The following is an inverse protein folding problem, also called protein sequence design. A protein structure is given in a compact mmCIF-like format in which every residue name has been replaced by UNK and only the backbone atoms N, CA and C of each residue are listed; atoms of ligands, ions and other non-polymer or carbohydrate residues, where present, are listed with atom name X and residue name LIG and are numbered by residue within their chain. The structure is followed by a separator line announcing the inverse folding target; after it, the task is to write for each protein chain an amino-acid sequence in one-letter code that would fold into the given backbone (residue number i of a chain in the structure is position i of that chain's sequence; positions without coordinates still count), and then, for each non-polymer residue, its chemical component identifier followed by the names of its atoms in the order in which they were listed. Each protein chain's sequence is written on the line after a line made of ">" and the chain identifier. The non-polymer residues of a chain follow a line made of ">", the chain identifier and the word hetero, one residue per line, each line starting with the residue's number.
data_IF_995257916683
#
_entry.id   IF_995257916683
#
_cell.length_a   1.000
_cell.length_b   1.000
_cell.length_c   1.000
_cell.angle_alpha   90.00
_cell.angle_beta   90.00
_cell.angle_gamma   90.00
#
_symmetry.space_group_name_H-M   'P 1'
#
loop_
_entity.id
_entity.type
_entity.pdbx_description
1 polymer ?
#
# COMPACT_ATOMS: atom_id res chain seq x y z
N UNK A 1 -20.36 -12.22 -42.53
CA UNK A 1 -19.72 -12.02 -41.32
C UNK A 1 -19.71 -12.92 -40.38
N UNK A 2 -18.48 -13.63 -40.05
CA UNK A 2 -18.40 -14.93 -39.12
C UNK A 2 -19.03 -13.98 -37.80
N UNK A 3 -20.12 -14.88 -36.97
CA UNK A 3 -20.21 -14.46 -35.98
C UNK A 3 -19.31 -14.62 -34.90
N UNK A 4 -18.68 -13.73 -34.19
CA UNK A 4 -17.87 -14.41 -32.99
C UNK A 4 -18.22 -15.26 -31.98
N UNK A 5 -17.31 -16.24 -32.22
CA UNK A 5 -17.47 -17.58 -31.36
C UNK A 5 -18.17 -17.18 -29.56
N UNK A 6 -19.11 -17.65 -28.94
CA UNK A 6 -19.81 -17.13 -27.72
C UNK A 6 -19.06 -17.72 -26.58
N UNK A 7 -17.93 -16.98 -26.14
CA UNK A 7 -17.67 -16.48 -25.07
C UNK A 7 -16.45 -15.69 -24.81
N UNK A 8 -16.11 -14.93 -26.22
CA UNK A 8 -15.44 -14.14 -26.18
C UNK A 8 -15.58 -12.23 -26.73
N UNK A 9 -15.26 -11.54 -26.08
CA UNK A 9 -15.54 -9.80 -25.98
C UNK A 9 -14.74 -9.52 -27.38
N UNK A 10 -15.90 -8.86 -28.27
CA UNK A 10 -15.11 -7.93 -29.46
C UNK A 10 -14.23 -6.98 -28.80
N UNK A 11 -13.04 -6.64 -29.06
CA UNK A 11 -11.78 -5.54 -28.75
C UNK A 11 -12.94 -4.21 -28.87
N UNK A 12 -12.45 -3.50 -27.97
CA UNK A 12 -12.45 -1.81 -28.54
C UNK A 12 -11.79 -1.24 -27.96
N UNK A 13 -11.02 0.04 -28.58
CA UNK A 13 -9.93 0.96 -27.73
C UNK A 13 -10.44 1.48 -26.44
N UNK A 14 -11.66 1.93 -26.26
CA UNK A 14 -12.03 2.33 -24.85
C UNK A 14 -11.85 1.16 -23.82
N UNK A 15 -12.02 0.03 -24.15
CA UNK A 15 -11.90 -0.64 -23.08
C UNK A 15 -10.27 -1.04 -22.44
N UNK A 16 -10.07 -1.25 -20.94
CA UNK A 16 -8.40 -1.19 -21.03
C UNK A 16 -8.63 -3.01 -20.78
N UNK A 17 -7.60 -3.84 -21.10
CA UNK A 17 -7.42 -5.36 -21.00
C UNK A 17 -6.36 -5.60 -20.12
N UNK A 18 -6.19 -6.23 -19.16
CA UNK A 18 -5.50 -6.91 -17.89
C UNK A 18 -4.81 -8.58 -19.23
N UNK A 19 -3.46 -8.60 -18.41
CA UNK A 19 -2.75 -10.02 -18.44
C UNK A 19 -4.01 -11.00 -18.97
N UNK A 20 -3.95 -11.67 -19.88
CA UNK A 20 -4.48 -13.37 -19.67
C UNK A 20 -5.94 -12.94 -20.46
N UNK A 21 -6.97 -11.13 -20.96
CA UNK A 21 -7.73 -11.43 -21.10
C UNK A 21 -7.92 -11.75 -23.02
N UNK A 22 -8.94 -12.11 -23.06
CA UNK A 22 -9.32 -12.93 -24.58
C UNK A 22 -10.09 -12.17 -25.08
N UNK A 23 -10.02 -11.54 -26.25
CA UNK A 23 -10.66 -10.49 -27.15
C UNK A 23 -10.43 -11.34 -28.59
N UNK A 24 -11.60 -10.80 -29.17
CA UNK A 24 -12.07 -10.97 -30.97
C UNK A 24 -11.51 -9.54 -31.38
N UNK A 25 -10.89 -9.40 -31.77
CA UNK A 25 -10.28 -8.38 -33.46
C UNK A 25 -10.09 -9.01 -34.91
N UNK A 26 -11.30 -8.58 -35.63
CA UNK A 26 -11.48 -8.61 -37.07
C UNK A 26 -11.40 -10.02 -37.32
N UNK A 27 -12.02 -11.33 -36.40
CA UNK A 27 -12.18 -12.63 -37.07
C UNK A 27 -10.94 -13.41 -36.13
N UNK A 28 -10.11 -13.24 -35.57
CA UNK A 28 -9.05 -13.23 -34.94
C UNK A 28 -8.93 -12.98 -33.40
N UNK A 29 -8.66 -14.08 -32.64
CA UNK A 29 -8.54 -14.17 -31.19
C UNK A 29 -7.57 -13.88 -30.80
N UNK A 30 -7.23 -13.13 -29.58
CA UNK A 30 -5.97 -12.58 -29.09
C UNK A 30 -6.04 -12.75 -27.73
N UNK A 31 -5.02 -12.66 -27.23
CA UNK A 31 -4.54 -13.20 -25.43
C UNK A 31 -3.72 -11.61 -25.36
N UNK A 32 -4.16 -10.85 -24.58
CA UNK A 32 -3.40 -9.83 -23.58
C UNK A 32 -2.00 -10.24 -22.81
N UNK A 33 -1.00 -9.92 -23.01
CA UNK A 33 0.34 -10.04 -22.57
C UNK A 33 0.15 -9.58 -20.99
N UNK A 34 -0.42 -8.09 -21.24
CA UNK A 34 0.01 -7.76 -20.30
C UNK A 34 -1.53 -6.74 -19.56
N UNK A 35 -1.54 -5.40 -19.19
CA UNK A 35 -2.71 -4.53 -19.00
C UNK A 35 -2.26 -3.68 -20.26
N UNK A 36 -3.10 -3.10 -21.18
CA UNK A 36 -3.26 -2.59 -22.78
C UNK A 36 -4.70 -2.21 -22.85
N UNK A 37 -4.31 -0.68 -23.47
CA UNK A 37 -5.32 0.45 -23.69
C UNK A 37 -5.44 0.86 -25.25
N UNK A 38 -6.29 0.60 -25.95
CA UNK A 38 -6.06 1.68 -27.46
C UNK A 38 -5.30 0.39 -28.08
N UNK A 39 -4.39 -0.39 -27.77
CA UNK A 39 -3.53 -1.28 -29.02
C UNK A 39 -4.58 -1.83 -29.34
N UNK A 40 -4.48 -1.74 -30.42
CA UNK A 40 -5.81 -2.66 -31.39
C UNK A 40 -4.72 -3.89 -31.60
N UNK A 41 -5.31 -5.13 -31.66
CA UNK A 41 -4.93 -6.64 -31.45
C UNK A 41 -4.19 -6.57 -33.10
N UNK A 42 -4.85 -6.76 -33.94
CA UNK A 42 -4.20 -7.17 -35.26
C UNK A 42 -3.25 -5.75 -35.66
N UNK A 43 -2.89 -5.12 -35.23
CA UNK A 43 -1.47 -4.51 -35.61
C UNK A 43 -0.82 -4.54 -34.20
N UNK A 44 -0.89 -4.66 -33.16
CA UNK A 44 -0.03 -4.80 -32.38
C UNK A 44 0.24 -6.17 -31.31
N UNK A 45 0.53 -7.19 -32.18
CA UNK A 45 0.59 -8.62 -31.83
C UNK A 45 1.80 -9.75 -32.54
N UNK A 46 2.41 -10.17 -31.22
CA UNK A 46 3.25 -10.95 -32.06
C UNK A 46 3.84 -12.68 -30.77
N UNK A 47 5.05 -12.89 -31.31
CA UNK A 47 4.97 -14.26 -30.11
C UNK A 47 5.55 -13.74 -29.12
N UNK A 48 6.14 -14.79 -27.88
CA UNK A 48 6.08 -14.81 -26.52
C UNK A 48 7.25 -13.67 -26.66
N UNK A 49 7.77 -12.75 -25.67
CA UNK A 49 8.91 -11.92 -25.83
C UNK A 49 9.08 -11.32 -26.93
N UNK A 50 8.02 -10.93 -27.82
CA UNK A 50 8.31 -9.85 -28.80
C UNK A 50 8.06 -8.33 -28.50
N UNK A 51 7.93 -8.21 -27.28
CA UNK A 51 7.28 -6.84 -26.66
C UNK A 51 6.04 -6.27 -27.05
N UNK A 52 5.37 -7.25 -27.85
CA UNK A 52 3.77 -6.80 -28.24
C UNK A 52 2.58 -6.82 -27.26
N UNK A 53 1.25 -6.23 -26.90
CA UNK A 53 0.51 -6.42 -25.97
C UNK A 53 -0.52 -7.58 -26.00
N UNK A 54 -0.23 -7.83 -27.61
CA UNK A 54 -0.89 -9.13 -27.54
C UNK A 54 -0.49 -10.17 -28.24
N UNK A 55 -0.77 -11.50 -27.91
CA UNK A 55 -0.49 -12.68 -28.56
C UNK A 55 -1.63 -13.15 -29.35
N UNK A 56 -1.65 -14.11 -30.87
CA UNK A 56 -2.63 -14.51 -31.77
C UNK A 56 -2.96 -15.95 -31.23
N UNK A 57 -4.38 -16.29 -30.30
CA UNK A 57 -4.31 -17.52 -29.55
C UNK A 57 -5.51 -18.26 -30.65
N UNK A 58 -5.39 -19.49 -30.31
CA UNK A 58 -6.22 -20.33 -30.75
C UNK A 58 -7.56 -20.59 -30.51
N UNK A 59 -8.32 -19.72 -30.26
CA UNK A 59 -9.62 -19.80 -30.07
C UNK A 59 -10.32 -19.59 -28.88
N UNK A 60 -11.42 -19.10 -28.69
CA UNK A 60 -12.08 -19.22 -27.29
C UNK A 60 -13.03 -20.05 -26.86
N UNK A 61 -12.94 -21.17 -25.38
CA UNK A 61 -12.95 -21.89 -25.14
C UNK A 61 -14.45 -22.39 -25.52
N UNK A 62 -14.99 -23.25 -25.98
CA UNK A 62 -16.37 -23.97 -26.39
C UNK A 62 -17.07 -24.80 -25.52
N UNK A 63 -16.89 -24.75 -24.20
CA UNK A 63 -17.60 -25.40 -23.26
C UNK A 63 -19.05 -24.48 -22.93
N UNK A 64 -19.78 -26.09 -23.57
CA UNK A 64 -21.27 -25.68 -22.99
C UNK A 64 -21.64 -24.81 -22.11
N UNK A 65 -22.55 -23.74 -21.80
CA UNK A 65 -22.94 -23.73 -20.14
C UNK A 65 -23.71 -24.89 -19.77
N UNK A 66 -23.38 -25.57 -18.15
CA UNK A 66 -24.12 -26.18 -17.61
C UNK A 66 -25.46 -26.31 -17.58
N UNK A 67 -26.15 -27.24 -17.98
CA UNK A 67 -27.79 -26.50 -17.92
C UNK A 67 -28.25 -26.20 -16.87
N UNK A 68 -29.67 -25.26 -16.86
CA UNK A 68 -30.07 -24.31 -15.86
C UNK A 68 -30.34 -25.48 -14.47
N UNK A 69 -29.47 -25.14 -13.47
CA UNK A 69 -30.12 -25.74 -12.63
C UNK A 69 -31.67 -25.12 -11.99
N UNK A 70 -32.12 -26.41 -11.20
CA UNK A 70 -33.32 -25.91 -10.70
C UNK A 70 -32.86 -24.83 -9.84
N UNK A 71 -34.34 -23.71 -10.10
CA UNK A 71 -34.32 -22.67 -9.33
C UNK A 71 -34.71 -22.63 -8.07
N UNK A 72 -33.43 -22.33 -7.07
CA UNK A 72 -33.71 -22.27 -6.12
C UNK A 72 -34.95 -21.50 -5.32
N UNK A 73 -35.69 -22.46 -4.22
CA UNK A 73 -36.90 -21.74 -3.02
C UNK A 73 -36.32 -20.28 -2.86
N UNK A 74 -37.47 -19.56 -2.43
CA UNK A 74 -37.21 -18.34 -2.42
C UNK A 74 -36.46 -17.71 -0.93
N UNK A 75 -35.24 -16.74 -1.62
CA UNK A 75 -33.95 -16.85 -0.18
C UNK A 75 -34.74 -16.73 1.16
N UNK A 76 -34.84 -17.25 1.94
CA UNK A 76 -34.64 -17.13 3.44
C UNK A 76 -34.29 -15.32 3.93
N UNK A 77 -35.40 -14.68 4.53
CA UNK A 77 -34.49 -13.08 4.85
C UNK A 77 -33.37 -13.23 5.25
N UNK A 78 -32.18 -12.88 4.55
CA UNK A 78 -30.73 -12.76 4.87
C UNK A 78 -30.70 -11.66 6.18
N UNK A 79 -30.35 -12.38 7.17
CA UNK A 79 -30.27 -11.42 8.52
C UNK A 79 -29.76 -10.18 8.30
N UNK A 80 -30.19 -8.95 9.09
CA UNK A 80 -29.41 -7.55 8.52
C UNK A 80 -27.99 -7.86 8.35
N UNK A 81 -27.16 -7.17 7.78
CA UNK A 81 -25.70 -7.50 7.71
C UNK A 81 -25.24 -6.98 9.56
N UNK A 82 -24.17 -7.62 9.99
CA UNK A 82 -23.83 -7.26 11.34
C UNK A 82 -23.58 -5.64 11.59
N UNK A 83 -24.31 -4.98 12.56
CA UNK A 83 -24.32 -3.78 12.63
C UNK A 83 -22.45 -3.40 12.79
N UNK A 84 -22.11 -2.55 11.74
CA UNK A 84 -20.95 -1.91 12.15
C UNK A 84 -20.27 -2.10 13.35
N UNK A 85 -19.11 -2.68 13.51
CA UNK A 85 -18.75 -2.25 14.55
C UNK A 85 -18.24 -1.10 15.15
N UNK A 86 -18.52 -0.13 16.15
CA UNK A 86 -18.61 0.98 16.31
C UNK A 86 -16.57 1.66 15.59
N UNK A 87 -16.59 2.38 15.08
CA UNK A 87 -15.24 3.11 14.90
C UNK A 87 -14.57 3.35 16.10
N UNK A 88 -13.73 3.09 16.39
CA UNK A 88 -12.49 3.49 17.13
C UNK A 88 -13.00 4.87 17.43
N UNK A 89 -13.23 5.23 19.21
CA UNK A 89 -13.72 6.38 19.15
C UNK A 89 -12.76 7.43 18.41
N UNK A 90 -13.31 8.21 18.26
CA UNK A 90 -13.06 9.74 17.49
C UNK A 90 -11.88 10.41 18.35
N UNK A 91 -10.48 10.31 18.18
CA UNK A 91 -9.74 10.17 19.23
C UNK A 91 -8.17 10.46 19.49
N UNK A 92 -7.55 9.76 18.24
CA UNK A 92 -6.34 10.11 17.97
C UNK A 92 -5.79 9.64 16.28
N UNK A 93 -5.40 10.50 15.53
CA UNK A 93 -4.88 10.17 15.03
C UNK A 93 -3.76 9.51 14.67
N UNK A 94 -3.57 8.02 14.38
CA UNK A 94 -2.14 7.15 14.14
C UNK A 94 -1.31 8.29 13.51
N UNK A 95 -0.05 8.10 13.60
CA UNK A 95 1.28 8.66 13.50
C UNK A 95 2.49 7.89 13.41
N UNK A 96 3.49 7.67 12.53
CA UNK A 96 4.21 7.33 13.13
C UNK A 96 5.03 7.06 11.39
N UNK A 97 6.47 7.94 10.94
CA UNK A 97 7.24 7.22 9.57
C UNK A 97 7.58 6.26 9.69
N UNK A 98 7.50 5.68 8.64
CA UNK A 98 8.51 4.69 8.19
C UNK A 98 9.95 4.67 8.32
N UNK A 99 10.45 3.62 8.69
CA UNK A 99 11.74 3.70 9.03
C UNK A 99 12.03 2.48 8.12
N UNK A 100 12.93 2.83 7.10
CA UNK A 100 13.69 1.68 6.20
C UNK A 100 15.01 1.21 7.54
N UNK A 101 15.06 0.13 7.56
CA UNK A 101 15.73 0.02 8.87
C UNK A 101 17.37 -0.54 8.48
N UNK A 102 17.29 -0.86 7.23
CA UNK A 102 18.68 -0.98 6.26
C UNK A 102 19.40 0.54 6.10
N UNK A 103 18.42 1.71 5.64
CA UNK A 103 19.20 2.56 5.79
C UNK A 103 20.10 3.02 6.81
N UNK A 104 21.03 3.40 6.67
CA UNK A 104 21.93 3.83 8.21
C UNK A 104 22.07 3.16 9.01
N UNK A 105 21.98 1.83 9.43
CA UNK A 105 22.12 0.71 10.03
C UNK A 105 22.97 0.92 11.11
N UNK A 106 23.23 0.31 12.23
CA UNK A 106 23.82 -0.04 12.91
C UNK A 106 24.10 -1.69 12.52
N UNK A 107 25.02 -1.80 11.42
CA UNK A 107 24.81 -3.77 11.14
C UNK A 107 25.68 -4.40 12.16
N UNK A 108 26.92 -3.65 12.91
CA UNK A 108 27.41 -4.52 14.36
C UNK A 108 26.74 -5.07 15.51
N UNK A 109 25.58 -3.74 15.60
CA UNK A 109 25.05 -3.92 16.99
C UNK A 109 23.42 -4.80 16.41
N UNK A 110 22.81 -4.00 14.75
CA UNK A 110 21.21 -4.48 14.92
C UNK A 110 20.63 -3.76 15.30
N UNK A 111 20.68 -2.60 16.12
CA UNK A 111 19.93 -1.51 16.78
C UNK A 111 19.37 -0.46 15.42
N UNK A 112 18.49 -0.42 15.19
CA UNK A 112 17.56 0.78 14.41
C UNK A 112 18.26 1.86 14.29
N UNK A 113 19.15 2.51 13.38
CA UNK A 113 19.80 3.64 13.90
C UNK A 113 19.24 4.78 12.69
N UNK A 114 19.91 5.60 12.45
CA UNK A 114 19.42 6.88 11.74
C UNK A 114 20.51 7.90 11.92
N UNK A 115 20.86 8.85 10.58
CA UNK A 115 21.92 9.76 10.53
C UNK A 115 21.02 11.07 10.49
N UNK A 116 19.47 10.95 10.91
CA UNK A 116 19.09 12.28 10.24
C UNK A 116 19.90 13.89 11.19
N UNK A 117 20.69 13.20 12.51
CA UNK A 117 20.97 14.38 13.31
C UNK A 117 22.27 14.52 12.59
N UNK A 118 22.84 14.21 11.65
CA UNK A 118 24.65 14.07 10.70
C UNK A 118 25.20 13.19 11.31
N UNK A 119 24.91 12.40 12.39
CA UNK A 119 25.86 11.17 13.23
C UNK A 119 25.16 10.12 13.35
N UNK A 120 25.58 8.92 13.05
CA UNK A 120 24.83 7.56 12.72
C UNK A 120 24.60 7.48 14.84
N UNK A 121 23.12 7.00 15.36
CA UNK A 121 22.90 7.07 16.17
C UNK A 121 21.34 6.31 16.36
N UNK A 122 21.05 5.73 17.84
CA UNK A 122 19.82 4.61 17.59
C UNK A 122 18.84 5.76 17.75
N UNK A 123 17.96 5.58 16.46
CA UNK A 123 16.38 6.40 16.57
C UNK A 123 15.95 6.78 18.15
N UNK A 124 15.79 5.85 19.01
CA UNK A 124 15.18 5.63 20.04
C UNK A 124 15.82 6.81 21.06
N UNK A 125 17.38 7.53 20.78
CA UNK A 125 18.02 8.67 20.87
C UNK A 125 18.13 9.58 20.62
N UNK A 126 17.76 9.84 19.29
CA UNK A 126 17.50 11.15 18.67
C UNK A 126 16.40 11.12 18.08
N UNK A 127 15.37 10.90 18.09
CA UNK A 127 14.06 11.34 17.54
C UNK A 127 13.26 12.70 18.52
N UNK A 128 12.62 12.87 17.95
CA UNK A 128 11.91 14.21 19.25
C UNK A 128 10.94 13.39 19.74
N UNK A 129 10.92 13.85 21.41
CA UNK A 129 10.41 13.38 22.35
C UNK A 129 8.44 13.06 22.05
N UNK A 130 8.19 13.62 21.17
CA UNK A 130 6.95 13.63 20.94
C UNK A 130 6.66 12.74 19.47
N UNK A 131 7.52 12.17 18.73
CA UNK A 131 7.29 11.29 18.63
C UNK A 131 7.30 9.65 19.03
N UNK A 132 5.82 9.03 19.29
CA UNK A 132 5.37 8.07 19.82
C UNK A 132 5.50 6.88 18.98
N UNK A 133 5.49 6.84 17.88
CA UNK A 133 5.73 5.27 17.07
C UNK A 133 6.42 5.46 15.92
N UNK A 134 7.00 4.37 15.56
CA UNK A 134 7.63 4.22 14.24
C UNK A 134 7.40 2.82 13.18
N UNK A 135 6.96 2.78 11.71
CA UNK A 135 6.86 1.88 11.46
C UNK A 135 8.42 0.91 11.16
N UNK A 136 8.53 0.20 11.61
CA UNK A 136 9.83 -0.67 10.94
C UNK A 136 9.54 -2.04 9.83
N UNK A 137 10.26 -0.91 8.54
CA UNK A 137 10.30 -1.42 7.14
C UNK A 137 11.64 -2.14 6.70
N UNK A 138 11.70 -3.18 6.05
CA UNK A 138 10.78 -3.78 5.80
C UNK A 138 10.91 -5.54 6.16
N UNK A 139 10.30 -6.33 6.86
CA UNK A 139 10.70 -7.93 6.46
C UNK A 139 9.86 -8.12 5.44
N UNK A 140 10.64 -9.29 4.45
CA UNK A 140 10.68 -9.71 3.15
C UNK A 140 11.54 -11.26 3.38
N UNK A 141 10.11 -11.82 2.21
CA UNK A 141 10.77 -13.55 2.07
C UNK A 141 9.30 -14.13 2.90
N UNK A 142 9.49 -15.32 3.56
CA UNK A 142 8.04 -16.48 3.39
C UNK A 142 8.20 -16.11 5.18
N UNK A 143 6.81 -15.81 5.57
CA UNK A 143 6.42 -15.74 7.11
C UNK A 143 7.20 -16.78 7.79
N UNK A 144 7.84 -16.38 8.97
CA UNK A 144 8.14 -16.84 9.96
C UNK A 144 9.84 -17.50 9.94
N UNK A 145 10.32 -17.39 8.66
CA UNK A 145 11.91 -17.04 8.19
C UNK A 145 12.00 -16.13 7.38
N UNK A 146 11.47 -14.58 7.74
CA UNK A 146 11.39 -13.43 6.88
C UNK A 146 12.81 -13.05 7.16
N UNK A 147 13.33 -11.96 6.30
CA UNK A 147 14.39 -11.36 6.33
C UNK A 147 14.45 -9.94 6.40
N UNK A 148 15.46 -9.17 6.88
CA UNK A 148 15.67 -7.89 7.14
C UNK A 148 16.50 -6.83 6.59
N UNK A 149 16.42 -7.12 4.91
CA UNK A 149 18.37 -6.99 4.50
C UNK A 149 19.67 -7.87 4.65
N UNK A 150 18.86 -8.91 4.54
CA UNK A 150 19.50 -10.08 5.12
C UNK A 150 20.24 -10.16 6.54
N UNK A 151 19.57 -9.22 7.73
CA UNK A 151 19.59 -9.67 8.23
C UNK A 151 18.97 -10.61 9.35
N UNK A 152 19.19 -11.63 10.04
CA UNK A 152 17.88 -13.10 10.73
C UNK A 152 16.97 -11.60 11.70
N UNK A 153 16.10 -12.49 11.83
CA UNK A 153 14.52 -11.53 11.82
C UNK A 153 14.89 -11.60 13.93
N UNK A 154 15.32 -12.78 14.33
CA UNK A 154 15.49 -13.03 15.71
C UNK A 154 16.61 -11.58 16.01
N UNK A 155 17.54 -11.33 15.39
CA UNK A 155 18.49 -10.48 15.69
C UNK A 155 18.02 -9.54 15.56
N UNK A 156 17.28 -9.11 14.67
CA UNK A 156 16.53 -7.91 14.68
C UNK A 156 15.33 -7.55 15.69
N UNK A 157 14.83 -8.44 15.79
CA UNK A 157 13.98 -8.59 17.03
C UNK A 157 14.67 -8.87 18.47
N UNK A 158 15.69 -9.11 18.71
CA UNK A 158 16.77 -9.49 20.26
C UNK A 158 16.84 -7.68 20.09
N UNK A 159 17.44 -7.43 19.14
CA UNK A 159 18.45 -6.23 19.43
C UNK A 159 17.48 -4.59 19.86
N UNK A 160 15.80 -4.64 19.14
CA UNK A 160 15.03 -3.63 19.38
C UNK A 160 14.25 -3.44 19.79
N UNK A 161 13.15 -4.43 20.02
CA UNK A 161 12.20 -4.32 20.95
C UNK A 161 12.09 -4.37 22.48
N UNK A 162 13.04 -4.94 23.05
CA UNK A 162 12.61 -4.19 24.60
C UNK A 162 13.00 -3.28 24.95
N UNK A 163 13.99 -2.56 23.76
CA UNK A 163 14.29 -1.07 23.60
C UNK A 163 13.26 0.06 23.15
N UNK A 164 12.41 -0.15 22.27
CA UNK A 164 11.31 0.39 21.98
C UNK A 164 9.82 0.31 23.37
N UNK A 165 10.33 -0.89 24.12
CA UNK A 165 9.03 -1.10 25.21
C UNK A 165 9.71 -0.08 26.58
N UNK A 166 10.90 -0.16 26.75
CA UNK A 166 11.73 0.67 27.78
C UNK A 166 11.48 2.12 27.21
N UNK A 167 11.43 2.61 25.88
CA UNK A 167 11.18 3.45 25.64
C UNK A 167 10.01 4.54 25.57
N UNK A 168 9.12 3.92 25.73
CA UNK A 168 7.39 3.98 25.94
C UNK A 168 7.38 4.20 24.47
N UNK A 169 7.88 3.64 23.12
CA UNK A 169 7.66 4.20 21.78
C UNK A 169 7.46 2.50 20.78
N UNK A 170 6.36 3.22 20.56
CA UNK A 170 5.46 2.22 19.82
C UNK A 170 5.62 2.06 18.69
N UNK A 171 6.13 0.59 18.24
CA UNK A 171 5.95 0.25 16.76
C UNK A 171 4.77 -0.60 15.96
N UNK A 172 5.36 -0.41 14.69
CA UNK A 172 4.29 -1.45 13.90
C UNK A 172 5.26 -1.86 12.38
N UNK A 173 5.19 -3.82 12.53
CA UNK A 173 6.08 -4.26 11.83
C UNK A 173 5.67 -4.02 10.65
N UNK A 174 6.13 -3.35 9.40
CA UNK A 174 6.41 -3.64 8.05
C UNK A 174 6.54 -4.30 7.18
N UNK A 175 5.71 -5.06 6.07
CA UNK A 175 6.44 -6.13 5.30
C UNK A 175 6.33 -6.34 4.30
N UNK A 176 7.22 -6.87 2.72
CA UNK A 176 7.06 -6.30 1.71
C UNK A 176 7.93 -5.11 1.10
N UNK A 177 7.26 -4.20 0.58
CA UNK A 177 7.77 -2.82 -0.03
C UNK A 177 8.26 -3.36 -1.64
N UNK A 178 8.97 -1.89 -2.42
CA UNK A 178 9.22 -1.97 -3.23
C UNK A 178 10.77 -3.39 -3.87
N UNK A 179 11.44 -3.55 -2.50
CA UNK A 179 12.93 -4.18 -2.62
C UNK A 179 12.23 -5.63 -3.04
N UNK A 180 11.16 -5.91 -2.31
CA UNK A 180 11.12 -7.62 -2.02
C UNK A 180 9.47 -7.87 -1.24
N UNK A 181 9.14 -8.85 -1.48
CA UNK A 181 7.67 -9.29 -1.23
C UNK A 181 7.86 -10.42 0.14
N UNK A 182 6.61 -10.39 0.96
CA UNK A 182 5.80 -10.89 1.77
C UNK A 182 4.70 -12.07 1.45
N UNK A 183 5.54 -12.92 1.71
CA UNK A 183 4.49 -14.03 1.39
C UNK A 183 4.07 -15.45 2.90
N UNK A 184 2.78 -15.88 2.93
CA UNK A 184 2.65 -16.11 4.08
C UNK A 184 1.78 -17.61 3.69
N UNK A 185 2.29 -18.87 3.66
CA UNK A 185 1.34 -20.34 3.31
C UNK A 185 0.48 -20.49 4.50
N UNK A 186 0.95 -20.50 6.07
CA UNK A 186 0.64 -21.15 6.66
C UNK A 186 0.11 -20.39 7.88
N UNK A 187 -1.10 -20.53 8.44
CA UNK A 187 -1.16 -19.85 9.81
C UNK A 187 0.20 -19.63 11.11
N UNK A 188 0.65 -21.01 11.20
CA UNK A 188 1.72 -21.76 12.18
C UNK A 188 2.80 -21.21 11.86
N UNK A 189 3.44 -20.29 10.67
CA UNK A 189 4.26 -19.96 10.35
C UNK A 189 3.65 -17.99 10.53
N UNK A 190 2.51 -17.48 10.15
CA UNK A 190 2.41 -16.30 10.58
C UNK A 190 2.47 -15.78 12.08
N UNK A 191 2.21 -17.01 12.99
CA UNK A 191 2.14 -16.58 14.46
C UNK A 191 3.05 -16.78 14.58
N UNK A 192 4.39 -17.33 14.22
CA UNK A 192 5.71 -17.27 14.49
C UNK A 192 6.66 -16.32 14.23
N UNK A 193 5.58 -15.63 12.91
CA UNK A 193 6.26 -14.21 12.37
C UNK A 193 5.65 -12.93 13.69
N UNK A 194 4.29 -13.00 14.03
CA UNK A 194 3.38 -12.26 15.57
C UNK A 194 4.35 -12.36 16.13
N UNK A 195 4.04 -13.43 16.49
CA UNK A 195 5.09 -13.39 18.15
C UNK A 195 6.50 -13.57 18.31
N UNK A 196 7.25 -13.12 17.26
CA UNK A 196 8.63 -12.91 17.19
C UNK A 196 9.06 -11.91 17.72
N UNK A 197 7.75 -10.59 17.23
CA UNK A 197 7.92 -8.89 17.20
C UNK A 197 6.86 -8.53 18.61
N UNK A 198 6.02 -9.76 19.17
CA UNK A 198 5.27 -9.61 20.12
C UNK A 198 5.22 -8.98 21.52
N UNK A 199 5.24 -7.50 22.05
CA UNK A 199 5.36 -7.02 23.03
C UNK A 199 4.14 -5.73 23.61
N UNK A 200 4.51 -5.18 24.30
CA UNK A 200 3.50 -4.11 24.63
C UNK A 200 3.66 -2.60 24.11
N UNK A 201 4.71 -2.79 22.99
CA UNK A 201 4.96 -1.54 22.63
C UNK A 201 4.59 -2.07 20.77
N UNK A 202 4.49 -3.24 20.26
CA UNK A 202 3.85 -3.56 18.98
C UNK A 202 2.12 -2.63 18.90
N UNK A 203 2.46 -1.90 17.81
CA UNK A 203 0.82 -1.33 18.17
C UNK A 203 0.20 -2.10 16.58
N UNK A 204 0.78 -2.78 15.37
CA UNK A 204 0.02 -3.54 14.53
C UNK A 204 1.11 -4.39 13.67
N UNK A 205 0.39 -4.99 12.32
CA UNK A 205 1.59 -5.42 11.35
C UNK A 205 0.83 -4.67 9.99
N UNK A 206 1.87 -4.49 8.95
CA UNK A 206 1.70 -3.61 7.85
C UNK A 206 2.14 -4.44 6.94
N UNK A 207 1.33 -5.05 5.79
CA UNK A 207 1.19 -5.32 4.68
C UNK A 207 1.93 -4.59 3.16
N UNK A 208 3.13 -3.96 3.26
CA UNK A 208 3.40 -3.03 1.92
C UNK A 208 3.43 -4.21 0.68
N UNK A 209 2.24 -4.05 -0.04
CA UNK A 209 2.38 -5.11 -0.99
C UNK A 209 2.30 -4.50 -2.59
N UNK A 210 3.44 -4.02 -2.87
CA UNK A 210 3.73 -3.17 -4.59
C UNK A 210 3.83 -4.39 -5.51
N UNK A 211 4.68 -5.56 -5.68
CA UNK A 211 4.81 -5.92 -6.68
C UNK A 211 5.73 -7.57 -6.08
N UNK A 212 5.33 -8.29 -7.32
CA UNK A 212 6.16 -9.54 -7.37
C UNK A 212 5.33 -10.63 -6.15
N UNK A 213 4.23 -10.57 -5.79
CA UNK A 213 2.88 -11.63 -5.05
C UNK A 213 2.10 -11.40 -6.45
N UNK A 214 1.56 -12.67 -6.11
CA UNK A 214 0.58 -13.44 -6.74
C UNK A 214 -0.97 -12.97 -6.18
N UNK A 215 -1.81 -12.74 -7.05
CA UNK A 215 -3.02 -13.13 -6.61
C UNK A 215 -3.36 -14.39 -5.38
N UNK A 216 -2.69 -15.45 -5.54
CA UNK A 216 -2.40 -16.36 -3.94
C UNK A 216 -2.14 -16.24 -3.23
N UNK A 217 -0.81 -15.60 -3.60
CA UNK A 217 -0.18 -15.37 -2.32
C UNK A 217 -1.26 -13.85 -1.41
N UNK A 218 -1.49 -13.31 -2.18
CA UNK A 218 -2.50 -12.30 -1.30
C UNK A 218 -3.36 -12.31 -0.79
N UNK A 219 -4.20 -13.67 -1.13
CA UNK A 219 -5.50 -14.48 -1.36
C UNK A 219 -5.38 -15.34 0.37
N UNK A 220 -3.67 -15.72 0.65
CA UNK A 220 -3.45 -16.64 1.64
C UNK A 220 -2.55 -15.33 2.41
N UNK A 221 -2.59 -14.26 2.23
CA UNK A 221 -1.90 -13.60 3.35
C UNK A 221 -3.23 -13.09 4.15
N UNK A 222 -4.39 -13.05 3.40
CA UNK A 222 -5.43 -11.95 3.87
C UNK A 222 -5.94 -13.18 4.76
N UNK A 223 -5.76 -14.32 4.46
CA UNK A 223 -6.39 -15.53 4.92
C UNK A 223 -5.72 -15.68 6.50
N UNK A 224 -4.31 -15.65 6.56
CA UNK A 224 -3.75 -15.64 7.90
C UNK A 224 -3.93 -14.71 8.10
N UNK A 225 -4.53 -13.22 7.77
CA UNK A 225 -4.52 -12.29 9.02
C UNK A 225 -5.80 -12.35 9.40
N UNK A 226 -7.07 -12.78 8.53
CA UNK A 226 -8.37 -12.61 9.34
C UNK A 226 -8.28 -14.18 10.38
N UNK A 227 -7.52 -15.13 9.96
CA UNK A 227 -7.31 -16.29 11.37
C UNK A 227 -6.42 -15.87 12.75
N UNK A 228 -5.31 -15.03 12.66
CA UNK A 228 -4.93 -14.27 13.72
C UNK A 228 -5.29 -13.25 14.06
N UNK A 229 -5.95 -11.94 13.81
CA UNK A 229 -7.32 -11.17 14.49
C UNK A 229 -7.63 -11.54 16.23
N UNK A 230 -8.12 -12.76 16.00
CA UNK A 230 -8.99 -13.63 17.58
C UNK A 230 -7.98 -14.12 18.23
N UNK A 231 -6.07 -14.29 18.01
CA UNK A 231 -5.81 -13.96 18.99
C UNK A 231 -4.69 -13.15 19.15
N UNK A 232 -4.98 -12.08 18.71
CA UNK A 232 -4.00 -10.92 18.23
C UNK A 232 -5.07 -9.28 18.42
N UNK A 233 -6.48 -9.34 19.58
CA UNK A 233 -7.54 -8.61 19.24
C UNK A 233 -7.31 -7.49 19.20
N UNK A 234 -6.15 -7.03 19.58
CA UNK A 234 -5.45 -5.63 19.93
C UNK A 234 -4.95 -5.17 18.86
N UNK A 235 -4.48 -5.88 17.99
CA UNK A 235 -3.23 -5.53 16.82
C UNK A 235 -4.10 -4.49 15.59
N UNK A 236 -3.95 -3.69 15.24
CA UNK A 236 -3.82 -3.10 13.52
C UNK A 236 -3.52 -3.89 12.95
N UNK A 237 -4.04 -4.28 11.27
CA UNK A 237 -3.64 -4.91 10.57
C UNK A 237 -3.86 -4.04 9.74
N UNK A 238 -2.66 -3.33 8.63
CA UNK A 238 -2.72 -2.67 7.69
C UNK A 238 -2.44 -3.50 5.96
N UNK A 239 -2.97 -2.76 5.50
CA UNK A 239 -2.57 -3.23 3.80
C UNK A 239 -2.09 -1.63 3.07
N UNK A 240 -0.30 -1.43 2.71
CA UNK A 240 -0.10 -0.44 2.22
C UNK A 240 0.10 -0.91 0.60
N UNK A 241 -0.77 0.01 0.05
CA UNK A 241 -1.04 0.06 -1.49
C UNK A 241 -0.88 1.25 -2.15
N UNK A 242 -0.22 0.99 -3.51
CA UNK A 242 0.34 1.99 -4.40
C UNK A 242 -1.32 2.96 -5.34
N UNK A 243 -1.27 4.07 -5.18
CA UNK A 243 -2.71 4.88 -5.69
C UNK A 243 -2.44 5.85 -6.67
N UNK A 244 -3.08 6.22 -7.37
CA UNK A 244 -2.98 7.61 -8.07
C UNK A 244 -3.78 8.90 -6.68
N UNK A 245 -3.78 10.14 -6.99
CA UNK A 245 -4.59 10.83 -6.63
C UNK A 245 -4.71 12.16 -7.52
N UNK A 246 -5.75 11.66 -8.70
CA UNK A 246 -6.27 12.33 -9.64
C UNK A 246 -7.69 12.32 -9.85
N UNK A 247 -7.78 12.26 -10.71
CA UNK A 247 -9.63 12.06 -10.73
C UNK A 247 -9.88 10.86 -11.43
N UNK A 248 -9.73 9.66 -11.18
CA UNK A 248 -9.68 8.82 -11.59
C UNK A 248 -10.81 8.05 -10.21
N UNK A 249 -11.85 7.52 -10.92
CA UNK A 249 -12.68 6.71 -10.27
C UNK A 249 -12.14 5.74 -8.95
N UNK A 250 -11.49 4.85 -9.85
CA UNK A 250 -11.00 3.85 -9.17
C UNK A 250 -9.61 4.49 -9.39
N UNK A 251 -8.33 4.05 -8.04
CA UNK A 251 -7.59 4.86 -8.24
C UNK A 251 -6.19 3.88 -7.67
N UNK A 252 -6.62 2.42 -6.92
CA UNK A 252 -5.47 1.71 -6.87
C UNK A 252 -4.79 1.02 -7.79
N UNK A 253 -3.63 0.89 -8.00
CA UNK A 253 -2.62 -0.40 -8.87
C UNK A 253 -3.38 -1.30 -8.52
N UNK A 254 -2.50 -2.83 -9.45
CA UNK A 254 -3.36 -3.76 -9.92
C UNK A 254 -3.25 -4.53 -8.39
N UNK A 255 -2.24 -4.74 -7.89
CA UNK A 255 -1.31 -5.41 -6.28
C UNK A 255 -3.33 -4.73 -5.47
N UNK A 256 -3.04 -3.83 -5.48
CA UNK A 256 -4.23 -2.89 -4.37
C UNK A 256 -5.88 -3.47 -5.05
N UNK A 257 -5.75 -3.53 -6.54
CA UNK A 257 -7.38 -4.02 -6.57
C UNK A 257 -7.14 -5.80 -6.02
N UNK A 258 -6.27 -6.06 -6.08
CA UNK A 258 -5.97 -7.83 -6.29
C UNK A 258 -6.48 -7.81 -4.57
N UNK A 259 -5.64 -7.07 -3.89
CA UNK A 259 -5.88 -7.06 -2.47
C UNK A 259 -7.29 -6.69 -2.14
N UNK A 260 -8.33 -5.87 -2.23
CA UNK A 260 -9.53 -5.45 -1.87
C UNK A 260 -10.58 -6.64 -2.31
N UNK A 261 -10.14 -7.39 -3.55
CA UNK A 261 -10.95 -8.42 -3.96
C UNK A 261 -10.68 -9.62 -3.19
N UNK A 262 -9.46 -9.95 -2.53
CA UNK A 262 -9.36 -10.89 -1.64
C UNK A 262 -9.50 -10.36 0.34
N UNK A 263 -9.26 -8.97 0.36
CA UNK A 263 -10.20 -8.73 1.43
C UNK A 263 -12.39 -8.41 1.63
N UNK A 264 -12.03 -8.64 0.56
CA UNK A 264 -14.05 -9.19 0.19
C UNK A 264 -14.22 -10.71 0.06
N UNK A 265 -13.51 -11.21 -0.52
CA UNK A 265 -13.95 -12.53 -0.78
C UNK A 265 -13.59 -13.55 0.50
N UNK A 266 -12.47 -12.79 1.05
CA UNK A 266 -12.06 -13.74 2.46
C UNK A 266 -13.18 -13.16 3.65
N UNK A 267 -14.28 -12.03 3.46
CA UNK A 267 -15.13 -11.22 4.59
C UNK A 267 -14.18 -10.92 5.56
N UNK A 268 -12.80 -10.28 5.41
CA UNK A 268 -11.99 -9.41 6.24
C UNK A 268 -12.66 -8.46 6.87
N UNK A 269 -13.10 -8.26 8.51
CA UNK A 269 -13.56 -6.51 8.24
C UNK A 269 -13.16 -6.15 9.50
N UNK A 270 -11.92 -6.10 9.77
CA UNK A 270 -11.00 -5.86 10.67
C UNK A 270 -9.97 -5.20 10.00
N UNK A 271 -9.92 -4.20 9.15
CA UNK A 271 -8.41 -4.18 8.31
C UNK A 271 -8.16 -2.20 8.09
N UNK A 272 -7.09 -1.79 7.84
CA UNK A 272 -7.02 -0.55 7.52
C UNK A 272 -6.17 -0.87 6.22
N UNK A 273 -6.44 0.39 5.33
CA UNK A 273 -6.00 0.49 3.95
C UNK A 273 -4.75 1.67 4.12
N UNK A 274 -3.78 1.80 3.87
CA UNK A 274 -2.83 2.43 4.07
C UNK A 274 -2.20 2.92 2.73
N UNK A 275 -3.12 4.65 2.24
CA UNK A 275 -2.09 4.63 0.96
C UNK A 275 -1.24 5.45 0.52
N UNK A 276 0.00 4.67 -0.38
CA UNK A 276 1.01 5.27 -0.60
C UNK A 276 0.80 6.74 -1.65
N UNK A 277 0.66 7.91 -1.00
CA UNK A 277 -0.19 8.86 -1.76
C UNK A 277 1.63 9.82 -2.38
N UNK A 278 2.43 9.04 -3.02
CA UNK A 278 3.63 9.54 -3.97
C UNK A 278 3.89 8.94 -4.86
N UNK A 279 4.64 9.45 -6.24
CA UNK A 279 4.87 8.93 -7.06
C UNK A 279 4.11 8.46 -8.28
N UNK A 280 3.50 9.49 -8.53
CA UNK A 280 2.00 9.72 -9.14
C UNK A 280 2.62 9.90 -10.71
N UNK A 281 3.33 9.86 -10.98
CA UNK A 281 4.51 10.02 -12.56
C UNK A 281 4.02 11.49 -12.87
N UNK A 282 3.14 11.04 -14.57
CA UNK A 282 3.70 12.61 -14.99
C UNK A 282 2.55 13.54 -14.43
N UNK A 283 2.54 14.59 -14.41
CA UNK A 283 1.59 15.41 -13.67
C UNK A 283 0.17 15.59 -14.80
N UNK A 284 -0.67 14.44 -14.57
CA UNK A 284 -2.16 14.87 -15.56
C UNK A 284 -3.17 14.27 -14.50
N UNK A 285 -4.26 15.16 -14.84
CA UNK A 285 -5.26 14.92 -13.72
C UNK A 285 -5.49 13.74 -13.60
N UNK A 286 -5.29 12.37 -14.62
CA UNK A 286 -5.76 10.67 -13.92
C UNK A 286 -4.64 10.71 -12.86
N UNK A 287 -3.71 10.91 -12.78
CA UNK A 287 -2.71 10.53 -11.59
C UNK A 287 -2.51 11.18 -10.42
N UNK A 288 -2.66 13.02 -10.39
CA UNK A 288 -2.91 13.73 -9.72
C UNK A 288 -3.43 14.73 -9.92
N UNK A 289 -3.71 15.54 -8.52
CA UNK A 289 -4.59 16.85 -8.30
C UNK A 289 -3.39 17.73 -8.61
N UNK A 290 -4.03 18.68 -9.67
CA UNK A 290 -3.00 19.75 -10.63
C UNK A 290 -3.45 20.82 -9.99
N UNK A 291 -2.30 21.46 -9.75
CA UNK A 291 -2.60 23.10 -8.93
C UNK A 291 -2.00 24.18 -10.08
N UNK A 292 -2.18 25.28 -10.21
CA UNK A 292 -2.44 26.43 -11.12
C UNK A 292 -1.12 26.58 -12.06
N UNK A 293 -0.08 25.94 -11.48
CA UNK A 293 1.10 25.77 -12.61
C UNK A 293 1.19 24.37 -13.11
N UNK A 294 0.47 23.41 -13.35
CA UNK A 294 -0.05 22.41 -14.21
C UNK A 294 1.14 21.16 -13.45
N UNK A 295 1.60 21.29 -12.08
CA UNK A 295 2.19 19.90 -11.90
C UNK A 295 1.40 19.82 -10.40
N UNK A 296 2.02 18.44 -9.60
CA UNK A 296 0.93 17.86 -8.57
C UNK A 296 0.65 18.79 -7.50
N UNK A 297 -0.47 19.09 -7.17
CA UNK A 297 -0.55 18.97 -5.76
C UNK A 297 -0.66 17.78 -4.58
N UNK A 298 0.32 17.81 -3.86
CA UNK A 298 0.99 16.57 -3.49
C UNK A 298 -0.27 16.54 -2.12
N UNK A 299 -0.22 17.91 -1.48
CA UNK A 299 -1.45 17.12 -0.77
C UNK A 299 -2.84 17.30 -1.11
N UNK A 300 -3.16 17.81 -2.04
CA UNK A 300 -4.67 17.49 -2.68
C UNK A 300 -4.70 16.16 -3.03
N UNK A 301 -3.96 15.88 -3.70
CA UNK A 301 -3.29 13.83 -4.61
C UNK A 301 -3.74 13.47 -3.55
N UNK A 302 -3.04 13.69 -2.42
CA UNK A 302 -3.16 12.77 -1.12
C UNK A 302 -4.69 12.91 -0.23
N UNK A 303 -5.07 13.45 -0.34
CA UNK A 303 -6.65 13.54 -0.15
C UNK A 303 -7.80 12.88 -1.40
N UNK A 304 -7.69 13.37 -2.58
CA UNK A 304 -8.39 12.91 -3.57
C UNK A 304 -7.76 11.27 -3.63
N UNK A 305 -6.69 10.97 -3.53
CA UNK A 305 -6.65 9.08 -3.27
C UNK A 305 -7.39 8.73 -2.19
N UNK A 306 -7.69 9.25 -1.01
CA UNK A 306 -8.38 8.54 0.16
C UNK A 306 -9.96 8.96 -0.04
N UNK A 307 -10.18 10.04 -1.16
CA UNK A 307 -11.29 9.98 -1.19
C UNK A 307 -12.11 8.91 -2.56
N UNK A 308 -11.52 8.71 -3.51
CA UNK A 308 -11.27 7.64 -4.59
C UNK A 308 -11.29 6.42 -3.67
N UNK A 309 -10.55 6.07 -2.38
CA UNK A 309 -10.77 4.44 -1.96
C UNK A 309 -12.38 4.45 -0.97
N UNK A 310 -12.33 5.92 -0.30
CA UNK A 310 -13.78 5.86 0.15
C UNK A 310 -15.21 5.52 -0.88
N UNK A 311 -14.83 6.40 -2.15
CA UNK A 311 -16.25 6.40 -2.79
C UNK A 311 -16.30 5.14 -3.82
N UNK A 312 -15.43 4.38 -4.06
CA UNK A 312 -15.18 3.35 -4.98
C UNK A 312 -15.43 2.03 -4.25
N UNK A 313 -14.52 1.52 -3.62
CA UNK A 313 -14.84 0.58 -2.66
C UNK A 313 -15.45 0.54 -1.39
N UNK A 314 -15.89 1.79 -0.66
CA UNK A 314 -16.39 1.77 0.29
C UNK A 314 -15.96 0.85 1.50
N UNK A 315 -14.82 2.04 1.29
CA UNK A 315 -13.92 1.89 2.87
C UNK A 315 -14.23 2.91 3.86
N UNK A 316 -14.74 2.73 5.10
CA UNK A 316 -14.44 4.26 5.83
C UNK A 316 -13.52 4.64 5.87
N UNK A 317 -13.49 6.05 6.39
CA UNK A 317 -12.48 7.05 6.48
C UNK A 317 -11.40 6.44 7.64
N UNK A 318 -12.31 6.11 8.74
CA UNK A 318 -11.63 5.60 10.05
C UNK A 318 -11.03 4.19 9.79
N UNK A 319 -11.00 3.92 8.36
CA UNK A 319 -9.96 2.90 8.58
C UNK A 319 -9.28 2.98 6.92
N UNK A 320 -8.70 4.24 6.65
CA UNK A 320 -7.56 4.88 5.55
C UNK A 320 -7.21 5.63 6.55
N UNK A 321 -5.75 5.50 5.76
CA UNK A 321 -4.40 5.67 6.49
C UNK A 321 -3.45 6.75 5.39
N UNK A 322 -3.02 7.38 5.55
CA UNK A 322 -2.43 7.97 3.98
C UNK A 322 -0.66 7.98 4.68
N UNK A 323 -0.02 7.85 3.64
CA UNK A 323 1.84 7.79 3.28
C UNK A 323 2.03 8.83 2.20
N UNK A 324 2.10 9.69 2.51
CA UNK A 324 3.09 10.64 1.63
C UNK A 324 4.60 10.44 1.55
N UNK A 325 5.32 10.51 0.34
CA UNK A 325 6.50 10.77 0.49
C UNK A 325 7.35 12.47 0.73
N UNK A 326 7.87 12.65 2.16
CA UNK A 326 8.60 14.09 2.43
C UNK A 326 9.28 14.46 0.97
N UNK A 327 9.70 15.89 0.54
CA UNK A 327 10.31 16.26 -0.14
C UNK A 327 10.01 16.28 -1.57
N UNK A 328 11.14 15.87 -2.13
CA UNK A 328 11.39 15.36 -3.50
C UNK A 328 10.73 14.02 -3.44
N UNK A 329 10.01 13.88 -4.29
CA UNK A 329 9.60 12.08 -5.34
C UNK A 329 10.78 11.20 -5.82
N UNK A 330 10.44 10.87 -6.54
CA UNK A 330 10.86 9.79 -7.74
C UNK A 330 10.53 10.47 -8.88
N UNK A 331 9.37 10.89 -9.17
CA UNK A 331 8.85 11.83 -10.32
C UNK A 331 9.96 13.28 -10.08
N UNK A 332 10.23 13.84 -10.85
CA UNK A 332 10.77 15.31 -10.84
C UNK A 332 9.51 16.63 -10.05
N UNK A 333 8.11 16.27 -10.85
CA UNK A 333 7.45 17.25 -10.74
C UNK A 333 6.97 17.31 -9.49
N UNK A 334 6.95 16.53 -8.54
CA UNK A 334 6.24 16.00 -7.69
C UNK A 334 7.12 16.41 -6.31
N UNK A 335 6.81 17.30 -5.44
CA UNK A 335 7.44 17.24 -4.30
C UNK A 335 6.34 17.69 -2.83
N UNK A 336 6.16 16.94 -1.94
CA UNK A 336 5.38 16.77 -1.00
C UNK A 336 6.00 17.95 0.11
N UNK A 337 5.27 19.08 0.28
CA UNK A 337 5.69 20.29 1.05
C UNK A 337 5.51 20.17 2.14
N UNK A 338 6.16 21.47 3.19
CA UNK A 338 5.76 21.45 4.62
C UNK A 338 4.00 22.20 4.83
N UNK A 339 3.69 22.98 3.60
CA UNK A 339 2.54 23.47 3.67
C UNK A 339 1.10 22.15 2.83
N UNK A 340 1.65 21.51 2.17
CA UNK A 340 1.03 19.91 1.80
C UNK A 340 0.39 18.84 3.57
N UNK A 341 1.55 19.22 4.36
CA UNK A 341 1.52 18.78 5.87
C UNK A 341 0.28 19.28 6.51
N UNK A 342 0.43 20.74 6.33
CA UNK A 342 -1.05 20.86 7.15
C UNK A 342 -2.31 20.86 6.47
N UNK A 343 -2.66 20.95 4.61
CA UNK A 343 -3.90 20.70 3.95
C UNK A 343 -3.64 19.09 4.30
N UNK A 344 -3.18 18.07 4.39
CA UNK A 344 -3.17 16.68 4.73
C UNK A 344 -4.03 16.36 6.15
N UNK A 345 -3.49 16.92 6.87
CA UNK A 345 -3.61 17.20 8.43
C UNK A 345 -5.12 17.58 9.18
N UNK A 346 -5.50 18.71 8.32
CA UNK A 346 -6.43 19.56 8.78
C UNK A 346 -7.70 18.59 8.20
N UNK A 347 -7.51 17.73 6.68
CA UNK A 347 -8.39 17.67 6.12
C UNK A 347 -8.38 15.86 7.32
N UNK A 348 -7.46 15.39 7.61
CA UNK A 348 -7.44 13.60 8.45
C UNK A 348 -8.03 14.41 9.86
N UNK A 349 -8.01 15.21 10.31
CA UNK A 349 -9.09 15.18 11.34
C UNK A 349 -10.06 15.70 11.31
N UNK A 350 -10.89 16.25 10.13
CA UNK A 350 -12.17 16.53 9.80
C UNK A 350 -12.65 15.81 9.28
N UNK A 351 -12.24 14.81 8.78
CA UNK A 351 -13.03 13.30 8.16
C UNK A 351 -12.49 12.48 8.74
N UNK A 352 -11.98 11.96 9.86
CA UNK A 352 -12.05 11.18 10.85
C UNK A 352 -11.17 10.17 10.31
N UNK A 353 -10.04 10.28 9.23
CA UNK A 353 -9.48 9.65 8.93
C UNK A 353 -8.05 9.12 9.73
N UNK A 354 -8.32 7.39 9.94
CA UNK A 354 -7.17 6.52 10.92
C UNK A 354 -5.80 7.64 11.23
N UNK A 355 -5.18 7.42 10.29
CA UNK A 355 -3.65 7.63 10.39
C UNK A 355 -3.45 8.61 9.18
N UNK A 356 -1.97 9.30 10.00
CA UNK A 356 -0.95 9.43 9.14
C UNK A 356 0.55 8.81 8.92
N UNK A 357 1.15 8.53 7.84
CA UNK A 357 2.89 8.26 7.65
C UNK A 357 3.18 8.75 6.98
N UNK A 358 4.72 8.91 6.64
CA UNK A 358 5.42 9.55 5.76
C UNK A 358 7.00 8.16 5.57
N UNK A 359 6.55 8.50 4.08
CA UNK A 359 8.42 7.82 3.78
C UNK A 359 9.33 9.28 3.96
N UNK A 360 10.68 8.98 4.29
CA UNK A 360 10.32 8.11 5.54
C UNK A 360 11.06 8.32 6.64
N UNK A 361 11.63 8.03 7.59
CA UNK A 361 12.45 8.48 8.41
C UNK A 361 13.74 9.16 8.52
N UNK A 362 14.29 8.87 7.90
CA UNK A 362 15.32 9.24 7.49
C UNK A 362 15.81 10.36 6.61
N UNK A 363 14.86 10.37 6.11
CA UNK A 363 14.66 11.98 4.95
C UNK A 363 14.62 13.09 5.48
N UNK A 364 14.22 13.00 7.03
CA UNK A 364 13.57 13.79 7.48
C UNK A 364 14.54 14.89 7.98
N UNK A 365 15.57 15.45 7.24
CA UNK A 365 16.64 16.26 7.05
C UNK A 365 16.89 17.11 5.32
N UNK A 366 17.11 18.01 5.93
CA UNK A 366 17.69 18.83 4.32
C UNK A 366 18.54 18.66 3.95
N UNK A 367 18.48 18.60 2.11
CA UNK A 367 19.70 18.41 1.31
C UNK A 367 19.15 19.33 -0.21
N UNK A 368 19.79 19.67 -0.74
CA UNK A 368 19.16 20.50 -2.17
C UNK A 368 18.12 19.79 -2.91
N UNK A 369 17.29 20.74 -3.00
CA UNK A 369 15.74 20.23 -3.98
C UNK A 369 16.21 19.30 -5.28
N UNK A 370 15.46 18.42 -5.53
CA UNK A 370 15.47 17.35 -6.65
C UNK A 370 14.80 16.51 -6.36
N UNK A 371 15.81 15.15 -6.91
CA UNK A 371 14.62 13.88 -6.74
C UNK A 371 14.66 13.06 -5.18
N UNK A 372 13.98 12.02 -4.78
CA UNK A 372 13.85 11.02 -3.80
C UNK A 372 15.63 11.02 -3.49
N UNK A 373 15.91 11.07 -2.30
CA UNK A 373 17.07 10.47 -1.46
C UNK A 373 16.45 9.71 -0.41
N UNK A 374 17.41 8.23 -0.23
CA UNK A 374 17.09 7.90 0.89
C UNK A 374 17.01 8.18 2.24
N UNK A 375 18.26 9.34 2.35
CA UNK A 375 18.95 9.98 3.62
C UNK A 375 18.57 11.42 3.48
N UNK A 376 17.72 12.04 2.71
CA UNK A 376 17.41 13.58 3.07
C UNK A 376 16.13 13.92 1.99
N UNK A 377 15.15 14.66 2.50
CA UNK A 377 14.13 15.01 1.78
C UNK A 377 14.38 16.25 0.57
N UNK A 378 14.73 16.21 0.04
CA UNK A 378 15.19 17.14 -1.32
C UNK A 378 14.69 18.20 -1.58
N UNK A 379 13.90 18.70 -0.43
CA UNK A 379 12.95 19.76 -0.31
C UNK A 379 13.91 21.43 -0.14
N UNK A 380 14.85 20.95 1.11
CA UNK A 380 15.64 21.83 0.93
C UNK A 380 16.01 23.11 2.67
N UNK A 381 14.12 23.32 3.08
CA UNK A 381 14.07 24.48 3.84
C UNK A 381 13.29 23.85 5.08
N UNK A 382 13.18 22.46 5.51
CA UNK A 382 12.42 22.06 6.61
C UNK A 382 12.98 21.89 7.54
N UNK A 383 14.25 21.90 7.60
CA UNK A 383 15.32 21.26 8.70
C UNK A 383 15.46 20.16 9.27
N UNK A 384 16.24 20.20 10.10
CA UNK A 384 16.07 18.37 10.93
C UNK A 384 14.85 18.11 11.97
N UNK A 385 14.42 17.08 11.21
CA UNK A 385 12.87 16.65 12.00
C UNK A 385 11.70 17.82 11.74
N UNK A 386 11.71 18.32 10.62
CA UNK A 386 11.37 19.24 9.97
C UNK A 386 9.87 19.20 9.87
N UNK A 387 9.48 17.88 8.96
CA UNK A 387 8.02 17.29 8.63
C UNK A 387 7.49 16.62 10.05
N UNK A 388 8.75 15.44 10.77
CA UNK A 388 8.11 15.20 12.04
C UNK A 388 7.59 16.23 12.64
N UNK A 389 8.50 17.20 13.03
CA UNK A 389 7.65 18.44 14.18
C UNK A 389 6.14 18.91 13.10
N UNK A 390 6.45 19.39 11.63
CA UNK A 390 5.21 19.80 11.39
C UNK A 390 3.53 18.94 11.52
N UNK A 391 4.06 17.79 11.11
CA UNK A 391 2.89 16.55 11.70
C UNK A 391 2.50 16.60 12.67
N UNK A 392 3.22 16.52 13.82
CA UNK A 392 3.15 16.38 15.21
C UNK A 392 2.24 17.70 15.75
N UNK A 393 2.89 19.07 14.62
CA UNK A 393 2.24 20.22 15.32
C UNK A 393 0.76 20.49 14.56
N UNK A 394 0.50 19.83 13.46
CA UNK A 394 -1.20 19.97 12.37
C UNK A 394 -1.61 19.20 13.53
N UNK A 395 -1.36 17.69 13.43
CA UNK A 395 -2.03 16.80 14.39
C UNK A 395 -2.78 17.25 15.92
N UNK A 396 -1.78 18.43 16.39
CA UNK A 396 -1.81 18.46 17.63
C UNK A 396 -1.62 17.43 18.90
N UNK A 397 -0.40 16.09 18.48
CA UNK A 397 0.18 15.55 19.19
C UNK A 397 1.19 16.03 20.65
#
# INVERSE_FOLDING_TARGET
>A
MAANPPNCSTWSASIAYTAGAVVVDQGKTYTANWWTQGNEPVTNNGGAGSGQPWTLSSGCSTTPPPPPTPTPPPPTPVPPPPTPTPPPPAGSVTYGPYKDITVSMNWNTNVISTAVTGTLSPVLSVKPAKLKMVTWAFATGACGSETWGGLAPAAVASANVQNFVNAGTKYIISTGGAAGSFTCASDANFETFVNRYASSSLAGIDFDIEAGQSAADIDNLVKRVKASQSKHPGLRWSFTLATLGGNAAQSLGGAGVTTMNAIKSNGLTNYIINLMAMDYGSAIASNCTLNSSGKCDMGRSAIASAQSLHNYWGVPYSRIEITPMIGGNDATDETFSIADVTTLSNWVKANGVSGIHFWSLDRDKDCAPGYASATCNSYGTAGTWGFTNAFISALGL
#
